data_IF_936875333410
#
_entry.id   IF_936875333410
#
_cell.length_a   1.000
_cell.length_b   1.000
_cell.length_c   1.000
_cell.angle_alpha   90.00
_cell.angle_beta   90.00
_cell.angle_gamma   90.00
#
_symmetry.space_group_name_H-M   'P 1'
#
loop_
_entity.id
_entity.type
_entity.pdbx_description
1 polymer ?
#
# COMPACT_ATOMS: atom_id res chain seq x y z
N UNK A 1 -5.42 10.84 -16.85
CA UNK A 1 -6.01 10.10 -16.66
C UNK A 1 -5.98 8.72 -16.00
N UNK A 2 -7.04 8.24 -15.33
CA UNK A 2 -7.37 7.67 -14.22
C UNK A 2 -6.00 6.38 -13.99
N UNK A 3 -4.92 6.51 -13.23
CA UNK A 3 -4.06 5.49 -12.88
C UNK A 3 -5.31 3.71 -12.65
N UNK A 4 -6.17 4.00 -11.87
CA UNK A 4 -7.25 2.63 -11.65
C UNK A 4 -7.35 2.25 -13.13
N UNK A 5 -7.47 2.85 -14.43
CA UNK A 5 -7.64 2.68 -16.00
C UNK A 5 -6.16 1.58 -16.37
N UNK A 6 -5.26 1.87 -15.37
CA UNK A 6 -4.18 1.48 -16.01
C UNK A 6 -3.81 -0.63 -15.61
N UNK A 7 -4.23 -0.63 -14.30
CA UNK A 7 -4.21 -1.52 -13.48
C UNK A 7 -5.32 -2.48 -13.43
N UNK A 8 -5.74 -3.23 -14.29
CA UNK A 8 -6.59 -4.35 -13.94
C UNK A 8 -7.20 -5.81 -14.49
N UNK A 9 -8.21 -6.03 -13.97
CA UNK A 9 -8.80 -7.76 -13.91
C UNK A 9 -8.89 -8.13 -15.75
N UNK A 10 -8.06 -8.53 -15.90
CA UNK A 10 -8.26 -9.02 -17.68
C UNK A 10 -8.43 -10.85 -17.86
N UNK A 11 -9.47 -10.80 -18.64
CA UNK A 11 -9.09 -12.70 -18.70
C UNK A 11 -7.97 -13.14 -19.45
N UNK A 12 -7.50 -13.97 -19.30
CA UNK A 12 -6.26 -14.58 -20.22
C UNK A 12 -6.25 -14.68 -21.56
N UNK A 13 -7.57 -15.16 -21.82
CA UNK A 13 -8.04 -15.20 -23.64
C UNK A 13 -7.76 -13.57 -23.89
N UNK A 14 -8.04 -12.69 -23.06
CA UNK A 14 -7.87 -11.32 -23.86
C UNK A 14 -6.41 -10.78 -23.85
N UNK A 15 -5.71 -11.54 -23.34
CA UNK A 15 -4.17 -10.58 -22.96
C UNK A 15 -3.45 -11.73 -23.83
N UNK A 16 -2.66 -10.26 -24.50
CA UNK A 16 -1.33 -10.67 -25.81
C UNK A 16 -0.53 -11.57 -25.29
N UNK A 17 -0.80 -12.82 -25.33
CA UNK A 17 0.63 -13.74 -24.88
C UNK A 17 1.88 -13.47 -25.95
N UNK A 18 1.47 -13.19 -27.31
CA UNK A 18 2.83 -12.93 -28.19
C UNK A 18 3.59 -11.08 -27.95
N UNK A 19 2.98 -10.14 -26.98
CA UNK A 19 3.57 -9.53 -26.50
C UNK A 19 4.97 -9.56 -25.95
N UNK A 20 6.05 -9.09 -26.18
CA UNK A 20 7.39 -9.08 -25.36
C UNK A 20 7.79 -8.94 -23.63
N UNK A 21 6.83 -8.41 -23.15
CA UNK A 21 6.85 -8.89 -22.01
C UNK A 21 6.88 -10.33 -21.37
N UNK A 22 6.53 -11.25 -22.26
CA UNK A 22 6.50 -12.77 -21.76
C UNK A 22 7.31 -13.62 -21.64
N UNK A 23 8.42 -12.80 -23.01
CA UNK A 23 9.00 -13.90 -23.41
C UNK A 23 10.35 -14.36 -22.71
N UNK A 24 10.79 -13.45 -21.75
CA UNK A 24 11.12 -13.96 -19.96
C UNK A 24 10.76 -14.96 -19.62
N UNK A 25 9.67 -15.13 -19.45
CA UNK A 25 8.65 -16.27 -18.47
C UNK A 25 8.44 -17.15 -19.39
N UNK A 26 8.41 -17.25 -20.57
CA UNK A 26 8.66 -17.98 -21.88
C UNK A 26 9.56 -19.07 -21.93
N UNK A 27 11.19 -18.58 -21.62
CA UNK A 27 12.67 -18.59 -21.40
C UNK A 27 12.99 -19.59 -20.65
N UNK A 28 12.46 -18.96 -19.34
CA UNK A 28 12.44 -19.34 -17.83
C UNK A 28 11.53 -20.62 -17.49
N UNK A 29 10.15 -20.68 -18.67
CA UNK A 29 9.48 -22.13 -18.03
C UNK A 29 8.70 -22.58 -19.41
N UNK A 30 9.23 -23.38 -19.76
CA UNK A 30 8.84 -24.53 -21.13
C UNK A 30 7.66 -24.44 -21.50
N UNK A 31 7.31 -24.74 -20.23
CA UNK A 31 5.33 -25.41 -20.46
C UNK A 31 4.26 -23.95 -19.97
N UNK A 32 5.09 -22.23 -20.38
CA UNK A 32 4.55 -21.08 -20.29
C UNK A 32 3.08 -20.72 -21.05
N UNK A 33 3.56 -21.20 -22.19
CA UNK A 33 2.85 -21.10 -23.61
C UNK A 33 1.05 -21.61 -22.97
N UNK A 34 1.48 -22.97 -22.53
CA UNK A 34 0.60 -23.88 -22.68
C UNK A 34 -0.11 -23.92 -21.09
N UNK A 35 0.69 -23.56 -20.02
CA UNK A 35 -0.37 -23.02 -18.92
C UNK A 35 -1.25 -21.93 -19.05
N UNK A 36 -0.84 -21.10 -20.01
CA UNK A 36 -1.36 -20.05 -20.10
C UNK A 36 -2.06 -20.40 -20.76
N UNK A 37 -2.29 -20.79 -22.11
CA UNK A 37 -3.62 -21.32 -22.68
C UNK A 37 -4.92 -22.15 -22.15
N UNK A 38 -4.08 -23.02 -20.90
CA UNK A 38 -5.28 -23.97 -20.08
C UNK A 38 -5.95 -22.95 -18.94
N UNK A 39 -5.39 -21.08 -18.82
CA UNK A 39 -5.73 -20.33 -18.24
C UNK A 39 -6.63 -19.68 -18.52
N UNK A 40 -7.04 -19.66 -20.32
CA UNK A 40 -7.82 -18.77 -20.64
C UNK A 40 -9.34 -18.20 -20.21
N UNK A 41 -10.01 -19.09 -19.08
CA UNK A 41 -11.38 -18.22 -18.35
C UNK A 41 -10.68 -17.77 -17.22
N UNK A 42 -9.51 -18.12 -16.72
CA UNK A 42 -9.24 -17.22 -15.47
C UNK A 42 -8.97 -15.52 -15.68
N UNK A 43 -8.74 -15.03 -14.45
CA UNK A 43 -8.48 -13.63 -14.61
C UNK A 43 -6.85 -13.40 -14.11
N UNK A 44 -6.08 -12.41 -14.40
CA UNK A 44 -5.41 -11.40 -13.88
C UNK A 44 -5.05 -10.61 -13.71
N UNK A 45 -4.06 -10.03 -12.93
CA UNK A 45 -4.26 -8.55 -12.90
C UNK A 45 -3.25 -8.25 -13.86
N UNK A 46 -3.23 -7.06 -14.52
CA UNK A 46 -2.51 -6.54 -15.88
C UNK A 46 -2.05 -5.25 -15.76
N UNK A 47 -0.71 -4.58 -15.68
CA UNK A 47 -0.48 -3.74 -16.03
C UNK A 47 -0.30 -3.26 -17.26
N UNK A 48 -0.87 -1.59 -18.19
CA UNK A 48 -0.55 -1.51 -19.69
C UNK A 48 0.27 -0.11 -19.54
N UNK A 49 0.96 0.42 -20.22
CA UNK A 49 1.13 1.68 -20.00
C UNK A 49 0.60 2.29 -20.94
N UNK A 50 0.81 3.52 -21.43
CA UNK A 50 0.09 4.79 -22.28
C UNK A 50 -0.48 3.97 -24.01
N UNK A 51 0.92 3.25 -24.69
CA UNK A 51 1.28 2.46 -25.75
C UNK A 51 0.26 1.46 -25.52
N UNK A 52 -0.24 0.93 -24.49
CA UNK A 52 -1.01 -0.38 -24.27
C UNK A 52 -0.11 -1.69 -24.23
N UNK A 53 1.31 -0.84 -24.58
CA UNK A 53 1.93 -1.99 -23.50
C UNK A 53 2.02 -2.90 -22.24
N UNK A 54 2.27 -3.82 -22.37
CA UNK A 54 2.13 -4.60 -20.65
C UNK A 54 3.27 -4.22 -19.92
N UNK A 55 3.22 -4.12 -18.64
CA UNK A 55 4.14 -3.52 -17.84
C UNK A 55 4.70 -4.25 -16.34
N UNK A 56 3.05 -4.89 -16.34
CA UNK A 56 3.26 -5.95 -15.05
C UNK A 56 1.64 -6.95 -15.18
N UNK A 57 2.07 -8.12 -14.46
CA UNK A 57 1.17 -9.29 -14.36
C UNK A 57 1.02 -9.82 -13.22
N UNK A 58 0.12 -10.18 -12.51
CA UNK A 58 0.35 -10.63 -11.72
C UNK A 58 -1.38 -11.94 -11.59
N UNK A 59 -1.17 -13.24 -11.57
CA UNK A 59 -1.99 -13.98 -11.63
C UNK A 59 -2.25 -14.55 -10.27
N UNK A 60 -3.46 -14.78 -9.16
CA UNK A 60 -3.54 -15.17 -8.12
C UNK A 60 -4.88 -16.30 -7.61
N UNK A 61 -4.73 -17.15 -7.26
CA UNK A 61 -5.73 -18.53 -7.12
C UNK A 61 -6.18 -18.92 -5.89
N UNK A 62 -6.94 -19.24 -5.23
CA UNK A 62 -7.05 -19.61 -4.35
C UNK A 62 -6.70 -20.90 -4.37
N UNK A 63 -6.47 -21.83 -3.22
CA UNK A 63 -5.63 -23.20 -3.07
C UNK A 63 -6.42 -23.16 -1.60
N UNK A 64 -7.47 -24.43 -1.52
CA UNK A 64 -8.04 -25.06 -0.26
C UNK A 64 -7.21 -26.83 -0.06
N UNK A 65 -6.46 -26.53 0.10
CA UNK A 65 -5.33 -27.87 0.42
C UNK A 65 -4.42 -28.10 0.81
N UNK A 66 -3.67 -28.93 1.02
CA UNK A 66 -2.46 -28.90 1.36
C UNK A 66 -1.31 -28.96 0.06
N UNK A 67 -0.13 -27.83 0.09
CA UNK A 67 0.89 -28.07 -0.76
C UNK A 67 1.42 -29.13 -0.58
N UNK A 68 1.87 -30.54 -1.10
CA UNK A 68 2.55 -31.36 -0.90
C UNK A 68 3.91 -31.48 -1.97
N UNK A 69 3.93 -30.46 -2.63
CA UNK A 69 4.50 -30.25 -4.24
C UNK A 69 6.05 -29.34 -4.00
N UNK A 70 6.03 -29.02 -2.60
CA UNK A 70 7.07 -28.36 -1.88
C UNK A 70 7.84 -28.87 -0.61
N UNK A 71 9.01 -28.57 -0.37
CA UNK A 71 9.81 -29.35 0.92
C UNK A 71 10.39 -27.97 1.98
N UNK A 72 9.85 -27.61 3.07
CA UNK A 72 9.33 -28.96 4.12
C UNK A 72 7.62 -28.58 3.52
N UNK A 73 6.37 -29.50 3.04
CA UNK A 73 5.26 -30.18 2.58
C UNK A 73 4.43 -28.49 3.81
N UNK A 74 3.69 -27.74 3.17
CA UNK A 74 3.06 -27.13 3.96
C UNK A 74 1.34 -27.60 3.71
N UNK A 75 1.15 -27.22 5.27
CA UNK A 75 0.01 -28.52 6.10
C UNK A 75 -1.81 -27.96 5.46
N UNK A 76 -2.72 -28.69 5.08
CA UNK A 76 -4.04 -27.93 4.82
C UNK A 76 -4.29 -26.74 5.42
N UNK A 77 -4.56 -25.75 4.73
CA UNK A 77 -5.48 -24.44 4.53
C UNK A 77 -5.79 -23.79 3.59
N UNK A 78 -6.31 -22.61 3.73
CA UNK A 78 -6.91 -22.02 2.21
C UNK A 78 -5.66 -20.66 2.32
N UNK A 79 -4.82 -21.09 1.09
CA UNK A 79 -3.93 -20.48 0.03
C UNK A 79 -4.35 -19.02 -0.71
N UNK A 80 -3.86 -18.16 -0.53
CA UNK A 80 -3.87 -17.14 -1.47
C UNK A 80 -2.54 -16.97 -2.32
N UNK A 81 -2.49 -18.39 -3.66
CA UNK A 81 -1.34 -18.25 -4.28
C UNK A 81 -1.12 -17.04 -5.08
N UNK A 82 0.16 -16.28 -5.77
CA UNK A 82 0.45 -15.64 -6.08
C UNK A 82 0.97 -16.47 -7.20
N UNK A 83 0.81 -17.10 -8.62
CA UNK A 83 0.43 -18.36 -9.74
C UNK A 83 1.58 -17.87 -10.50
N UNK A 84 1.38 -16.50 -10.62
CA UNK A 84 2.89 -15.80 -11.57
C UNK A 84 2.64 -13.97 -11.19
N UNK A 85 4.09 -13.96 -10.96
CA UNK A 85 4.64 -12.29 -10.63
C UNK A 85 5.45 -11.61 -11.59
N UNK A 86 5.16 -10.74 -12.72
CA UNK A 86 6.09 -9.78 -13.15
C UNK A 86 5.93 -8.42 -13.38
N UNK A 87 6.86 -8.01 -13.52
CA UNK A 87 7.20 -6.38 -13.67
C UNK A 87 8.09 -6.16 -14.71
N UNK A 88 8.27 -5.17 -15.17
CA UNK A 88 9.16 -4.68 -15.92
C UNK A 88 10.09 -3.91 -15.29
N UNK A 89 11.30 -4.17 -15.12
CA UNK A 89 12.34 -3.53 -14.68
C UNK A 89 12.00 -1.87 -13.91
N UNK A 90 11.53 -0.89 -14.50
CA UNK A 90 11.12 0.45 -14.37
C UNK A 90 10.98 1.09 -13.28
N UNK A 91 10.16 -0.01 -12.05
CA UNK A 91 10.16 0.82 -10.82
C UNK A 91 9.87 -0.35 -9.99
N UNK A 92 10.49 0.01 -8.41
CA UNK A 92 9.89 -0.60 -7.11
C UNK A 92 8.30 -0.73 -7.20
N UNK A 93 8.04 1.01 -7.04
CA UNK A 93 6.75 1.46 -6.67
C UNK A 93 5.71 0.46 -7.63
N UNK A 94 5.79 0.02 -8.82
CA UNK A 94 4.83 -1.11 -9.72
C UNK A 94 4.59 -2.03 -8.33
N UNK A 95 5.71 -2.62 -8.10
CA UNK A 95 5.89 -3.91 -7.42
C UNK A 95 4.90 -3.45 -6.26
N UNK A 96 5.31 -2.62 -5.34
CA UNK A 96 4.17 -2.21 -4.42
C UNK A 96 2.70 -2.11 -4.41
N UNK A 97 2.44 -1.93 -5.40
CA UNK A 97 0.86 -2.07 -6.13
C UNK A 97 0.26 -2.68 -5.98
N UNK A 98 1.24 -3.72 -6.59
CA UNK A 98 1.25 -5.07 -7.00
C UNK A 98 0.54 -6.29 -5.72
N UNK A 99 1.60 -5.63 -4.60
CA UNK A 99 1.62 -6.11 -3.64
C UNK A 99 0.61 -5.54 -3.13
N UNK A 100 0.21 -4.54 -2.64
CA UNK A 100 -1.19 -3.99 -2.48
C UNK A 100 -2.31 -5.07 -2.62
N UNK A 101 -2.38 -4.74 -4.20
CA UNK A 101 -3.42 -5.71 -4.82
C UNK A 101 -3.43 -6.94 -4.24
N UNK A 102 -2.66 -7.82 -3.82
CA UNK A 102 -2.95 -9.00 -3.78
C UNK A 102 -3.49 -9.09 -2.14
N UNK A 103 -2.70 -8.16 -1.39
CA UNK A 103 -3.11 -8.16 0.12
C UNK A 103 -4.77 -7.35 -0.10
N UNK A 104 -5.04 -6.72 -0.78
CA UNK A 104 -6.53 -6.10 -0.62
C UNK A 104 -7.17 -7.07 -0.95
N UNK A 105 -6.94 -8.19 -1.97
CA UNK A 105 -7.62 -9.44 -2.87
C UNK A 105 -7.88 -10.62 -1.48
N UNK A 106 -6.49 -10.53 -0.64
CA UNK A 106 -6.45 -11.84 0.39
C UNK A 106 -7.17 -11.27 1.05
N UNK A 107 -7.52 -9.95 1.97
CA UNK A 107 -8.12 -9.68 2.72
C UNK A 107 -10.07 -9.59 2.24
N UNK A 108 -10.06 -9.23 1.19
CA UNK A 108 -11.64 -9.42 0.56
C UNK A 108 -12.28 -11.02 0.40
N UNK A 109 -10.83 -11.74 0.34
CA UNK A 109 -11.56 -13.26 0.42
C UNK A 109 -11.01 -14.11 1.59
N UNK A 110 -10.77 -12.94 2.61
CA UNK A 110 -10.54 -13.98 4.07
C UNK A 110 -9.78 -15.16 4.15
N UNK A 111 -8.87 -14.98 2.94
CA UNK A 111 -7.65 -15.92 3.22
C UNK A 111 -6.51 -14.93 3.86
N UNK A 112 -5.95 -15.44 4.84
CA UNK A 112 -4.37 -15.09 6.11
C UNK A 112 -3.23 -15.77 5.33
N UNK A 113 -3.30 -15.92 4.51
CA UNK A 113 -2.12 -17.23 4.03
C UNK A 113 -1.94 -16.53 2.28
N UNK A 114 -0.84 -15.94 2.04
CA UNK A 114 -0.14 -15.44 1.09
C UNK A 114 0.82 -16.60 0.55
N UNK A 115 1.00 -17.04 -0.48
CA UNK A 115 2.46 -17.54 -0.59
C UNK A 115 2.68 -17.56 -2.56
N UNK A 116 3.94 -17.52 -2.75
CA UNK A 116 4.76 -17.13 -3.96
C UNK A 116 5.79 -18.16 -3.82
N UNK A 117 6.17 -18.97 -5.49
CA UNK A 117 6.99 -19.57 -5.70
C UNK A 117 8.13 -19.22 -6.20
N UNK A 118 9.20 -18.93 -6.29
CA UNK A 118 10.03 -17.77 -7.30
C UNK A 118 11.30 -18.24 -7.09
N UNK A 119 11.85 -18.22 -8.40
CA UNK A 119 13.32 -18.32 -8.54
C UNK A 119 14.54 -17.02 -7.90
N UNK A 120 15.32 -18.23 -7.34
CA UNK A 120 16.32 -16.87 -6.83
C UNK A 120 17.13 -15.87 -7.20
N UNK A 121 17.11 -16.35 -8.75
CA UNK A 121 17.72 -15.03 -9.73
C UNK A 121 16.63 -13.78 -9.75
N UNK A 122 15.56 -13.78 -9.53
CA UNK A 122 14.60 -12.45 -9.51
C UNK A 122 14.97 -11.96 -8.22
N UNK A 123 16.33 -11.34 -7.73
CA UNK A 123 16.83 -10.94 -6.29
C UNK A 123 15.47 -9.17 -6.13
N UNK A 124 15.28 -8.44 -7.00
CA UNK A 124 14.51 -7.36 -6.54
C UNK A 124 13.29 -7.74 -6.39
N UNK A 125 12.55 -8.77 -6.90
CA UNK A 125 11.75 -9.20 -6.79
C UNK A 125 10.97 -9.74 -5.31
N UNK A 126 12.12 -10.61 -5.19
CA UNK A 126 12.63 -11.13 -3.38
C UNK A 126 12.63 -10.44 -2.42
N UNK A 127 13.87 -9.00 -2.58
CA UNK A 127 13.90 -8.21 -1.99
C UNK A 127 12.64 -7.39 -1.31
N UNK A 128 11.89 -6.93 -2.46
CA UNK A 128 10.24 -6.44 -2.19
C UNK A 128 9.49 -7.52 -1.45
N UNK A 129 9.33 -8.77 -1.80
CA UNK A 129 8.42 -9.59 -0.92
C UNK A 129 9.05 -9.94 0.48
N UNK A 130 10.29 -9.48 0.87
CA UNK A 130 10.61 -9.82 2.01
C UNK A 130 10.07 -8.42 2.83
N UNK A 131 10.29 -6.97 2.34
CA UNK A 131 9.92 -5.80 2.67
C UNK A 131 8.75 -5.84 2.86
N UNK A 132 7.73 -6.79 2.78
CA UNK A 132 6.60 -6.59 2.74
C UNK A 132 5.92 -7.93 3.52
N UNK A 133 7.27 -9.01 4.26
CA UNK A 133 6.80 -9.40 5.39
C UNK A 133 7.01 -11.12 4.91
N UNK A 134 7.01 -11.16 3.62
CA UNK A 134 7.02 -12.35 3.22
C UNK A 134 8.71 -13.80 3.30
N UNK A 135 8.22 -14.42 4.02
CA UNK A 135 9.66 -15.34 4.48
C UNK A 135 9.48 -16.31 3.71
N UNK A 136 11.02 -16.85 3.24
CA UNK A 136 11.21 -18.15 2.56
C UNK A 136 11.02 -19.30 3.86
N UNK A 137 9.72 -20.15 3.16
CA UNK A 137 9.35 -21.09 3.98
C UNK A 137 9.67 -22.81 3.83
N UNK A 138 10.48 -22.89 2.22
CA UNK A 138 10.57 -23.89 1.51
C UNK A 138 11.47 -23.63 0.45
N UNK A 139 10.95 -24.67 -0.58
CA UNK A 139 11.76 -25.02 -1.92
C UNK A 139 10.81 -25.85 -2.91
N UNK A 140 10.63 -25.34 -3.97
CA UNK A 140 9.71 -26.24 -5.16
C UNK A 140 10.91 -27.08 -5.70
N UNK A 141 11.13 -28.14 -6.17
CA UNK A 141 11.58 -28.46 -7.75
C UNK A 141 10.64 -28.77 -8.24
N UNK A 142 11.24 -27.84 -9.74
CA UNK A 142 10.40 -28.16 -10.90
C UNK A 142 11.63 -28.58 -12.05
N UNK A 143 11.52 -28.77 -13.20
CA UNK A 143 12.27 -29.68 -13.90
C UNK A 143 13.11 -28.61 -14.66
N UNK A 144 12.51 -26.73 -14.18
CA UNK A 144 13.25 -26.46 -14.82
C UNK A 144 14.22 -25.13 -13.98
N UNK A 145 14.22 -25.81 -12.90
CA UNK A 145 15.42 -25.49 -11.27
C UNK A 145 14.38 -24.99 -10.14
N UNK A 146 15.77 -25.23 -9.11
CA UNK A 146 14.70 -24.93 -7.71
C UNK A 146 14.33 -23.63 -7.74
N UNK A 147 12.38 -23.80 -7.13
CA UNK A 147 12.27 -22.21 -6.44
C UNK A 147 11.98 -21.83 -5.45
N UNK A 148 12.36 -20.78 -4.62
CA UNK A 148 11.95 -20.79 -2.91
C UNK A 148 10.79 -20.35 -3.47
N UNK A 149 9.89 -21.02 -1.92
CA UNK A 149 8.51 -20.97 -1.31
C UNK A 149 8.65 -19.94 -0.74
N UNK A 150 7.94 -18.41 -0.80
CA UNK A 150 8.17 -17.34 0.32
C UNK A 150 6.42 -17.39 0.71
N UNK A 151 6.22 -17.36 1.96
CA UNK A 151 4.95 -17.35 2.74
C UNK A 151 5.32 -15.85 3.60
N UNK A 152 3.81 -15.22 3.48
CA UNK A 152 3.32 -13.95 4.21
C UNK A 152 2.00 -14.05 4.88
N UNK A 153 2.02 -14.39 6.19
CA UNK A 153 0.85 -14.42 6.97
C UNK A 153 0.35 -13.07 7.45
N UNK A 154 -1.05 -13.07 7.05
CA UNK A 154 -1.97 -11.53 7.69
C UNK A 154 -2.50 -11.97 9.24
N UNK A 155 -2.63 -10.89 9.99
CA UNK A 155 -2.64 -10.93 11.37
C UNK A 155 -2.10 -11.41 11.81
N UNK A 156 -0.33 -10.68 12.07
CA UNK A 156 0.60 -11.35 12.86
C UNK A 156 0.92 -10.11 13.07
N UNK A 157 1.27 -9.55 14.40
CA UNK A 157 2.58 -8.17 14.16
C UNK A 157 3.84 -8.60 15.14
N UNK A 158 5.42 -7.96 14.06
CA UNK A 158 6.20 -8.78 14.54
C UNK A 158 7.13 -6.96 15.08
N UNK A 159 6.51 -6.38 15.11
CA UNK A 159 7.03 -5.04 15.07
C UNK A 159 7.55 -3.85 13.87
N UNK A 160 7.75 -4.67 12.90
CA UNK A 160 8.09 -4.45 11.59
C UNK A 160 7.03 -3.58 10.87
N UNK A 161 6.74 -2.61 10.80
CA UNK A 161 5.47 -1.76 10.34
C UNK A 161 5.62 -1.80 8.59
N UNK A 162 6.55 -2.16 8.11
CA UNK A 162 6.41 -2.91 6.35
C UNK A 162 5.72 -4.32 6.18
N UNK A 163 6.79 -5.01 6.90
CA UNK A 163 6.63 -6.83 7.63
C UNK A 163 5.23 -6.64 8.08
N UNK A 164 4.63 -5.70 8.54
CA UNK A 164 3.23 -6.11 9.23
C UNK A 164 1.92 -5.69 8.81
N UNK A 165 2.34 -4.60 7.38
CA UNK A 165 1.20 -4.48 6.38
C UNK A 165 0.36 -5.54 5.91
N UNK A 166 -0.89 -5.46 5.82
CA UNK A 166 -1.39 -4.39 5.79
C UNK A 166 -1.87 -4.00 7.82
N UNK A 167 -1.69 -5.15 8.08
CA UNK A 167 -1.87 -4.81 9.65
C UNK A 167 -2.27 -3.44 10.30
N UNK A 168 -2.95 -2.86 11.17
CA UNK A 168 -3.12 -1.77 11.85
C UNK A 168 -2.83 -1.86 13.46
N UNK A 169 -1.63 -1.54 13.84
CA UNK A 169 -0.89 -2.26 15.49
C UNK A 169 -2.24 -0.87 16.27
N UNK A 170 -3.21 -1.29 17.08
CA UNK A 170 -3.91 -0.13 17.87
C UNK A 170 -3.03 0.02 19.28
N UNK A 171 -2.03 -1.20 19.28
CA UNK A 171 -1.17 -0.95 20.52
C UNK A 171 -0.47 0.59 21.13
N UNK A 172 0.08 1.21 20.75
CA UNK A 172 0.53 2.41 20.59
C UNK A 172 0.00 3.12 20.49
N UNK A 173 0.72 4.71 20.78
CA UNK A 173 0.14 5.97 20.41
C UNK A 173 -0.75 6.15 19.26
N UNK A 174 -2.06 6.59 19.43
CA UNK A 174 -3.18 6.64 17.63
C UNK A 174 -2.88 8.63 18.04
N UNK A 175 -2.88 9.17 17.01
CA UNK A 175 -3.42 10.48 16.46
C UNK A 175 -4.01 10.94 15.15
N UNK A 176 -4.45 12.12 15.31
CA UNK A 176 -5.03 12.19 13.86
C UNK A 176 -4.31 13.07 13.39
N UNK A 177 -4.26 13.18 11.72
CA UNK A 177 -3.05 13.81 11.22
C UNK A 177 -3.80 14.66 9.87
N UNK A 178 -4.00 16.12 9.73
CA UNK A 178 -4.28 16.58 9.12
C UNK A 178 -3.72 16.96 8.35
N UNK A 179 -4.22 16.86 7.11
CA UNK A 179 -3.79 17.53 5.40
C UNK A 179 -4.79 17.77 4.84
N UNK A 180 -4.42 19.08 4.17
CA UNK A 180 -5.01 20.12 2.81
C UNK A 180 -5.36 19.52 2.09
N UNK A 181 -6.66 19.73 1.40
CA UNK A 181 -7.56 19.29 0.43
C UNK A 181 -6.49 18.87 -1.03
N UNK A 182 -5.47 20.08 -1.30
CA UNK A 182 -4.67 20.46 -2.62
C UNK A 182 -3.98 18.74 -2.28
N UNK A 183 -3.37 18.44 -1.23
CA UNK A 183 -2.54 17.23 -1.41
C UNK A 183 -2.87 16.08 -0.63
N UNK A 184 -4.24 15.84 -0.22
CA UNK A 184 -5.04 14.85 0.20
C UNK A 184 -5.06 13.91 -0.62
N UNK A 185 -6.01 14.19 -2.09
CA UNK A 185 -6.48 13.15 -2.90
C UNK A 185 -4.69 12.56 -3.92
N UNK A 186 -3.78 13.20 -3.86
CA UNK A 186 -2.82 13.16 -4.42
C UNK A 186 -2.12 12.11 -3.86
N UNK A 187 -1.85 12.27 -2.41
CA UNK A 187 -1.32 11.54 -1.31
C UNK A 187 -2.17 10.40 -1.10
N UNK A 188 -3.25 10.12 -0.71
CA UNK A 188 -3.91 9.20 -0.49
C UNK A 188 -5.08 8.94 -1.88
N UNK A 189 -4.88 8.49 -2.75
CA UNK A 189 -5.51 8.02 -4.20
C UNK A 189 -7.17 7.48 -3.68
N UNK A 190 -6.77 6.59 -3.07
CA UNK A 190 -7.94 5.22 -2.99
C UNK A 190 -8.88 6.26 -1.46
N UNK A 191 -8.23 7.34 -1.11
CA UNK A 191 -9.19 7.88 -0.39
C UNK A 191 -10.03 9.10 -0.95
N UNK A 192 -9.78 9.29 -2.28
CA UNK A 192 -10.67 10.26 -3.05
C UNK A 192 -11.83 10.27 -2.11
N UNK A 193 -12.59 11.60 -2.84
CA UNK A 193 -14.05 11.85 -2.57
C UNK A 193 -14.77 12.00 -3.59
N UNK A 194 -15.80 11.90 -3.66
CA UNK A 194 -16.85 12.15 -4.41
C UNK A 194 -17.15 13.27 -5.26
N UNK A 195 -16.78 14.24 -4.57
CA UNK A 195 -16.80 15.91 -4.84
C UNK A 195 -15.08 16.05 -5.31
N UNK A 196 -14.12 15.24 -5.57
CA UNK A 196 -13.22 15.85 -6.36
C UNK A 196 -12.93 15.19 -7.50
N UNK A 197 -12.11 15.90 -8.46
CA UNK A 197 -12.18 15.59 -9.95
C UNK A 197 -10.99 14.79 -9.86
N UNK A 198 -11.28 12.90 -10.13
CA UNK A 198 -10.75 12.50 -10.51
C UNK A 198 -9.38 12.45 -11.70
N UNK A 199 -9.75 13.40 -12.13
CA UNK A 199 -8.36 13.80 -12.99
C UNK A 199 -6.97 14.51 -12.15
N UNK A 200 -7.02 14.32 -10.61
CA UNK A 200 -6.12 14.89 -10.18
C UNK A 200 -4.93 13.20 -9.63
N UNK A 201 -5.76 12.02 -9.49
CA UNK A 201 -5.27 11.33 -9.40
C UNK A 201 -4.56 10.33 -10.60
N UNK A 202 -4.86 11.67 -11.78
CA UNK A 202 -3.85 11.03 -12.74
C UNK A 202 -2.56 11.43 -13.33
N UNK A 203 -2.44 12.40 -12.10
CA UNK A 203 -1.18 13.26 -12.70
C UNK A 203 -0.21 12.35 -11.48
N UNK A 204 0.07 11.94 -10.74
CA UNK A 204 0.63 10.91 -9.47
C UNK A 204 0.45 9.78 -9.64
N UNK A 205 1.57 8.92 -10.58
CA UNK A 205 1.38 7.38 -10.58
C UNK A 205 2.38 6.83 -9.64
N UNK A 206 3.02 8.39 -9.08
CA UNK A 206 4.05 7.86 -8.04
C UNK A 206 3.33 7.51 -6.67
N UNK A 207 1.83 7.85 -6.53
CA UNK A 207 1.28 7.64 -4.87
C UNK A 207 0.82 6.43 -4.77
N UNK A 208 0.62 5.91 -5.56
CA UNK A 208 -0.12 4.40 -5.68
C UNK A 208 0.93 3.53 -4.53
N UNK A 209 2.49 4.10 -4.22
CA UNK A 209 2.61 2.98 -3.48
C UNK A 209 2.38 2.70 -2.35
N UNK A 210 2.59 1.43 -1.33
CA UNK A 210 2.35 1.26 0.17
C UNK A 210 2.78 2.22 1.51
N UNK A 211 3.57 2.81 0.82
CA UNK A 211 4.67 3.71 1.71
C UNK A 211 4.59 5.36 1.06
N UNK A 212 4.32 6.37 2.16
CA UNK A 212 3.76 7.92 2.07
C UNK A 212 4.73 8.54 2.97
N UNK A 213 5.25 9.33 2.06
CA UNK A 213 6.03 10.84 3.10
C UNK A 213 5.26 11.27 2.83
N UNK A 214 4.75 12.14 4.23
CA UNK A 214 4.35 13.15 4.87
C UNK A 214 4.98 13.79 5.30
N UNK A 215 5.09 15.34 4.54
CA UNK A 215 6.30 16.55 5.36
C UNK A 215 5.13 17.88 6.02
N UNK A 216 5.66 18.15 7.13
CA UNK A 216 4.90 19.15 8.15
C UNK A 216 5.95 19.81 8.68
N UNK A 217 5.70 21.37 9.53
CA UNK A 217 5.98 21.66 10.78
C UNK A 217 5.05 22.02 11.65
N UNK A 218 4.08 20.99 12.16
CA UNK A 218 2.99 21.12 12.99
C UNK A 218 3.81 20.84 14.41
N UNK A 219 3.71 21.22 15.52
CA UNK A 219 4.51 20.62 16.85
C UNK A 219 3.81 19.42 17.07
N UNK A 220 4.50 18.89 18.14
CA UNK A 220 4.64 17.35 18.73
C UNK A 220 4.42 16.42 17.85
N UNK A 221 4.71 16.54 16.16
CA UNK A 221 4.76 15.35 15.29
C UNK A 221 5.93 14.96 15.24
N UNK A 222 6.98 15.34 16.13
CA UNK A 222 9.25 15.04 16.97
C UNK A 222 8.31 14.16 17.51
N UNK A 223 7.21 13.62 17.55
CA UNK A 223 7.50 12.51 19.27
C UNK A 223 6.39 11.42 18.59
N UNK A 224 6.27 11.51 17.52
CA UNK A 224 5.64 10.29 16.88
C UNK A 224 7.07 8.91 16.55
N UNK A 225 6.47 7.92 16.96
CA UNK A 225 6.87 7.03 16.89
C UNK A 225 7.15 5.95 15.76
N UNK A 226 7.88 4.84 15.60
CA UNK A 226 7.63 3.60 14.65
C UNK A 226 6.47 2.73 15.78
N UNK A 227 5.31 2.59 14.97
CA UNK A 227 4.41 1.98 15.30
C UNK A 227 3.16 2.68 15.63
N UNK A 228 3.30 3.85 15.53
CA UNK A 228 2.28 4.53 16.48
C UNK A 228 0.83 4.53 14.85
N UNK A 229 -0.14 4.76 15.24
CA UNK A 229 -0.93 4.51 14.14
C UNK A 229 -1.89 5.72 13.85
N UNK A 230 -2.36 6.52 13.12
CA UNK A 230 -2.48 7.48 11.86
C UNK A 230 -3.79 7.77 11.59
N UNK A 231 -5.13 8.59 12.12
CA UNK A 231 -6.37 8.71 11.26
C UNK A 231 -5.79 10.28 10.48
N UNK A 232 -5.90 9.47 8.95
CA UNK A 232 -5.54 10.89 8.29
C UNK A 232 -6.90 12.15 8.11
N UNK A 233 -6.98 13.17 8.16
CA UNK A 233 -7.96 14.08 8.30
C UNK A 233 -7.86 14.74 7.53
N UNK A 234 -8.80 15.10 6.48
CA UNK A 234 -8.65 15.77 4.89
C UNK A 234 -9.57 17.20 5.82
N UNK A 235 -8.59 18.22 5.73
CA UNK A 235 -9.36 19.82 6.39
C UNK A 235 -10.47 20.04 5.31
N UNK A 236 -10.95 21.57 6.08
CA UNK A 236 -12.23 22.06 4.84
C UNK A 236 -11.74 22.26 3.35
N UNK A 237 -12.37 22.65 2.34
CA UNK A 237 -11.81 22.95 1.22
C UNK A 237 -12.57 24.55 0.76
N UNK A 238 -12.47 25.12 1.87
CA UNK A 238 -12.95 26.61 1.57
C UNK A 238 -14.41 26.69 1.22
N UNK A 239 -14.88 25.74 0.73
CA UNK A 239 -16.96 26.14 0.13
C UNK A 239 -17.31 25.48 1.25
N UNK A 240 -17.47 25.70 2.67
CA UNK A 240 -17.99 25.72 3.85
C UNK A 240 -17.91 25.36 5.27
N UNK A 241 -18.32 25.21 6.14
CA UNK A 241 -17.76 25.38 7.57
C UNK A 241 -17.13 23.73 7.49
N UNK A 242 -15.90 23.85 8.06
CA UNK A 242 -15.22 22.55 8.67
C UNK A 242 -16.51 21.63 9.18
N UNK A 243 -17.14 21.96 9.59
CA UNK A 243 -18.32 20.87 10.33
C UNK A 243 -18.39 19.63 9.38
N UNK A 244 -19.12 20.00 8.07
CA UNK A 244 -19.51 19.32 6.92
C UNK A 244 -18.84 19.02 6.26
N UNK A 245 -17.49 19.84 6.19
CA UNK A 245 -15.96 19.98 4.90
C UNK A 245 -15.17 19.39 5.07
N UNK A 246 -14.54 18.94 6.56
CA UNK A 246 -13.45 18.07 6.88
C UNK A 246 -13.73 16.94 7.24
N UNK A 247 -13.04 15.81 7.28
CA UNK A 247 -13.27 14.21 6.89
C UNK A 247 -12.29 13.41 7.78
N UNK A 248 -12.64 12.61 8.05
CA UNK A 248 -11.36 11.71 8.39
C UNK A 248 -11.28 10.07 7.02
N UNK A 249 -10.90 10.14 6.24
CA UNK A 249 -9.92 9.28 5.50
C UNK A 249 -9.60 7.70 5.40
N UNK A 250 -8.36 7.79 6.25
CA UNK A 250 -7.41 6.81 6.05
C UNK A 250 -6.69 5.97 7.57
N UNK A 251 -6.53 5.23 7.43
CA UNK A 251 -5.47 5.11 8.92
C UNK A 251 -4.18 4.49 8.06
N UNK A 252 -3.09 4.91 8.92
CA UNK A 252 -1.55 4.80 8.48
C UNK A 252 -1.12 4.00 9.68
N UNK A 253 0.30 3.81 9.57
CA UNK A 253 1.44 3.33 10.31
C UNK A 253 2.26 4.32 10.57
N UNK A 254 2.71 4.55 11.62
CA UNK A 254 3.83 5.28 11.06
C UNK A 254 5.47 4.10 11.24
N UNK A 255 6.15 4.77 10.11
CA UNK A 255 7.37 3.23 10.14
C UNK A 255 8.77 4.10 10.97
N UNK A 256 8.65 5.37 10.18
CA UNK A 256 9.71 6.38 10.49
C UNK A 256 9.28 7.89 10.61
N UNK A 257 10.41 8.56 11.77
CA UNK A 257 10.14 10.34 11.68
C UNK A 257 11.79 10.74 11.48
N UNK A 258 11.58 11.75 10.84
CA UNK A 258 13.10 12.48 10.20
C UNK A 258 12.96 13.66 10.68
N UNK A 259 13.38 14.84 11.20
CA UNK A 259 13.81 16.13 11.02
C UNK A 259 14.46 16.47 10.19
N UNK A 260 14.53 18.06 9.81
CA UNK A 260 15.32 18.74 8.87
C UNK A 260 16.75 17.86 8.93
N UNK A 261 17.50 18.37 9.82
CA UNK A 261 19.12 18.41 10.30
C UNK A 261 19.42 16.43 10.16
N UNK A 262 18.47 16.20 10.11
CA UNK A 262 18.66 14.18 9.77
C UNK A 262 19.05 14.42 8.62
N UNK A 263 18.79 14.94 7.44
CA UNK A 263 19.60 15.52 6.19
C UNK A 263 20.61 15.55 6.21
N UNK A 264 21.54 14.94 5.57
CA UNK A 264 22.86 15.68 5.46
C UNK A 264 22.99 16.91 3.98
N UNK A 265 22.35 16.18 3.24
CA UNK A 265 22.20 17.03 1.87
C UNK A 265 20.82 17.41 1.38
N UNK A 266 20.63 18.66 0.36
CA UNK A 266 19.15 18.90 -0.27
C UNK A 266 19.51 17.19 -1.14
N UNK A 267 20.56 16.84 -1.88
CA UNK A 267 20.10 15.50 -2.74
C UNK A 267 20.00 14.06 -2.01
N UNK A 268 20.13 13.97 -0.71
CA UNK A 268 19.83 13.15 0.14
C UNK A 268 18.39 13.29 0.54
N UNK A 269 17.89 14.54 0.90
CA UNK A 269 16.46 14.63 0.86
C UNK A 269 15.51 14.79 0.21
N UNK A 270 15.79 15.02 -1.06
CA UNK A 270 14.79 15.03 -2.21
C UNK A 270 15.08 13.87 -2.82
N UNK A 271 16.12 12.95 -2.71
CA UNK A 271 16.01 11.55 -3.48
C UNK A 271 14.92 10.30 -2.24
N UNK A 272 15.18 11.05 -0.95
CA UNK A 272 14.11 10.31 0.31
C UNK A 272 12.95 10.52 -0.15
N UNK A 273 12.63 11.68 -0.26
CA UNK A 273 11.27 12.03 -0.24
C UNK A 273 10.12 11.97 -1.72
N UNK A 274 11.47 12.17 -2.71
CA UNK A 274 10.23 12.38 -4.51
C UNK A 274 10.00 11.05 -4.55
N UNK A 275 10.47 10.32 -4.12
CA UNK A 275 9.48 9.02 -4.64
C UNK A 275 8.22 8.54 -3.54
N UNK A 276 7.90 8.97 -3.10
CA UNK A 276 6.82 8.64 -1.87
C UNK A 276 5.72 9.76 -1.31
N UNK A 277 6.60 11.07 -1.54
CA UNK A 277 5.70 12.26 -1.32
C UNK A 277 4.92 12.71 -2.63
N UNK A 278 3.88 13.68 -2.41
CA UNK A 278 3.10 14.09 -3.58
C UNK A 278 4.05 15.65 -4.19
N UNK A 279 5.15 15.82 -3.56
CA UNK A 279 5.92 17.22 -3.75
C UNK A 279 6.51 16.77 -4.81
N UNK A 280 6.28 18.76 -5.91
CA UNK A 280 7.42 17.99 -6.80
C UNK A 280 9.68 18.21 -6.02
N UNK A 281 9.91 18.47 -6.82
CA UNK A 281 11.33 18.34 -6.78
C UNK A 281 11.51 19.87 -6.53
N UNK A 282 11.14 20.72 -7.06
CA UNK A 282 10.88 22.37 -6.93
C UNK A 282 10.39 22.84 -5.37
N UNK A 283 9.47 22.18 -4.82
CA UNK A 283 8.46 22.46 -3.64
C UNK A 283 9.31 21.75 -2.67
N UNK A 284 10.18 20.50 -2.35
CA UNK A 284 11.29 19.68 -1.52
C UNK A 284 12.15 20.96 -1.74
N UNK A 285 12.82 21.18 -2.50
CA UNK A 285 13.70 22.17 -2.32
C UNK A 285 13.69 23.18 -1.65
N UNK A 286 12.55 24.05 -2.41
CA UNK A 286 12.00 25.01 -1.59
C UNK A 286 11.45 24.90 0.01
N UNK A 287 11.20 24.00 0.46
CA UNK A 287 10.79 23.73 1.97
C UNK A 287 12.42 23.34 2.91
N UNK A 288 12.89 22.46 1.91
CA UNK A 288 14.79 22.64 2.69
C UNK A 288 15.41 23.45 2.66
N UNK A 289 15.33 24.52 2.10
CA UNK A 289 16.24 25.69 1.77
C UNK A 289 15.50 26.78 2.59
N UNK A 290 14.29 27.01 3.28
CA UNK A 290 13.42 28.19 3.66
C UNK A 290 13.21 27.68 4.86
N UNK A 291 12.55 26.59 5.23
CA UNK A 291 12.18 26.55 6.38
C UNK A 291 13.37 25.91 7.10
N UNK A 292 13.19 26.40 8.56
CA UNK A 292 13.81 26.51 9.50
C UNK A 292 13.79 25.10 10.11
N UNK A 293 12.53 24.80 10.45
CA UNK A 293 11.97 23.37 11.07
C UNK A 293 11.37 22.61 10.01
N UNK A 294 11.34 21.08 10.45
CA UNK A 294 10.77 20.54 9.29
C UNK A 294 10.59 19.18 9.95
N UNK A 295 9.72 18.32 9.24
CA UNK A 295 9.33 17.15 10.22
C UNK A 295 8.92 15.96 8.46
N UNK A 296 9.98 15.14 8.33
CA UNK A 296 9.33 14.40 7.23
C UNK A 296 8.76 12.56 8.29
N UNK A 297 7.85 12.21 8.26
CA UNK A 297 6.88 11.25 8.32
C UNK A 297 7.06 9.82 7.03
N UNK A 298 7.90 9.26 7.08
CA UNK A 298 7.38 7.57 6.34
C UNK A 298 6.33 6.96 7.17
N UNK A 299 5.02 6.61 6.57
CA UNK A 299 4.07 5.78 6.69
C UNK A 299 3.64 4.78 5.95
N UNK A 300 2.94 3.64 6.32
CA UNK A 300 1.87 2.81 6.05
C UNK A 300 0.82 3.50 5.45
N UNK A 301 0.28 3.38 4.01
CA UNK A 301 -1.20 3.54 3.85
C UNK A 301 -1.86 2.26 3.99
N UNK A 302 -1.64 1.88 5.41
CA UNK A 302 -3.00 1.24 5.47
C UNK A 302 -4.29 0.59 5.15
N UNK A 303 -5.31 1.08 5.28
CA UNK A 303 -6.97 0.99 4.66
C UNK A 303 -6.89 2.66 4.32
N UNK A 304 -7.87 3.00 3.62
CA UNK A 304 -9.11 3.48 2.86
C UNK A 304 -10.29 3.30 3.67
N UNK A 305 -10.88 4.21 4.59
CA UNK A 305 -12.20 3.82 5.14
C UNK A 305 -13.20 4.23 4.58
N UNK A 306 -14.03 2.72 4.31
CA UNK A 306 -15.28 3.28 3.00
C UNK A 306 -16.23 4.22 3.73
N UNK A 307 -16.34 4.88 4.96
CA UNK A 307 -17.27 5.55 5.12
C UNK A 307 -16.58 6.87 5.57
N UNK A 308 -16.22 7.74 4.78
CA UNK A 308 -16.06 9.20 4.83
C UNK A 308 -16.20 9.65 6.27
N UNK A 309 -15.85 10.45 7.25
CA UNK A 309 -16.79 10.67 9.21
C UNK A 309 -16.27 12.54 8.87
N UNK A 310 -17.32 12.60 8.44
CA UNK A 310 -17.02 13.86 8.62
C UNK A 310 -16.73 14.71 10.06
N UNK A 311 -16.60 16.04 10.41
CA UNK A 311 -15.90 16.53 11.51
C UNK A 311 -17.25 16.59 12.57
N UNK A 312 -18.40 16.74 12.07
CA UNK A 312 -19.85 16.48 12.66
C UNK A 312 -19.85 15.47 13.63
N UNK A 313 -19.61 14.30 12.60
CA UNK A 313 -19.79 12.94 13.87
C UNK A 313 -18.48 12.54 14.15
N UNK A 314 -16.80 12.85 13.71
CA UNK A 314 -16.11 13.16 15.06
C UNK A 314 -16.34 13.66 16.08
N UNK A 315 -16.64 14.92 16.09
CA UNK A 315 -17.29 15.19 17.55
C UNK A 315 -17.98 14.78 18.47
N UNK A 316 -19.65 14.75 17.39
CA UNK A 316 -20.67 13.67 18.17
C UNK A 316 -20.62 12.77 18.77
N UNK A 317 -20.41 11.61 17.92
CA UNK A 317 -20.28 9.94 18.19
C UNK A 317 -19.10 9.61 18.12
N UNK A 318 -17.95 10.02 18.29
CA UNK A 318 -16.27 10.16 18.53
C UNK A 318 -16.25 10.30 19.46
N UNK A 319 -16.30 12.05 20.22
CA UNK A 319 -15.84 12.33 21.01
C UNK A 319 -14.58 13.26 20.87
N UNK A 320 -14.44 13.91 19.96
CA UNK A 320 -13.05 14.71 19.29
C UNK A 320 -13.89 15.80 19.87
N UNK A 321 -12.88 16.44 20.69
CA UNK A 321 -12.88 18.13 21.11
C UNK A 321 -12.98 18.81 19.78
N UNK A 322 -14.00 20.50 20.06
CA UNK A 322 -14.36 21.07 19.53
C UNK A 322 -13.08 22.06 18.57
N UNK A 323 -12.64 22.47 20.33
CA UNK A 323 -11.90 23.12 20.89
C UNK A 323 -10.20 22.71 20.27
N UNK A 324 -10.00 22.00 20.13
CA UNK A 324 -8.55 21.35 20.24
C UNK A 324 -7.77 21.40 18.44
N UNK A 325 -6.58 21.58 18.27
CA UNK A 325 -5.72 22.10 17.13
C UNK A 325 -6.39 20.50 16.47
N UNK A 326 -6.94 20.91 15.03
CA UNK A 326 -7.01 19.63 14.30
C UNK A 326 -6.31 19.16 13.21
N UNK A 327 -5.04 20.22 12.98
CA UNK A 327 -4.11 19.38 12.46
C UNK A 327 -3.42 18.45 13.39
N UNK A 328 -3.02 18.11 14.31
CA UNK A 328 -2.47 17.08 15.08
C UNK A 328 -2.86 17.01 16.27
N UNK A 329 -3.43 15.68 16.70
CA UNK A 329 -4.01 15.50 18.40
C UNK A 329 -3.74 14.00 18.45
N UNK A 330 -3.81 13.98 19.81
CA UNK A 330 -3.48 12.46 20.05
C UNK A 330 -5.18 12.21 20.24
N UNK A 331 -5.37 10.84 20.06
CA UNK A 331 -6.70 10.17 20.06
C UNK A 331 -6.31 9.03 21.09
N UNK A 332 -7.62 8.92 21.80
CA UNK A 332 -7.72 7.69 23.41
C UNK A 332 -7.75 6.40 22.02
N UNK A 333 -7.62 5.50 23.02
CA UNK A 333 -8.10 3.88 22.17
C UNK A 333 -9.50 4.07 21.67
N UNK A 334 -10.52 4.52 22.41
CA UNK A 334 -11.87 4.34 22.05
C UNK A 334 -12.11 5.38 20.77
N UNK A 335 -11.49 6.62 21.09
CA UNK A 335 -11.21 7.62 19.73
C UNK A 335 -10.93 7.13 18.39
N UNK A 336 -9.94 6.34 18.45
CA UNK A 336 -9.25 5.03 17.34
C UNK A 336 -10.19 4.12 16.95
N UNK A 337 -10.76 3.33 17.69
CA UNK A 337 -11.46 2.05 17.43
C UNK A 337 -12.71 2.77 17.06
N UNK A 338 -13.19 3.56 17.61
CA UNK A 338 -14.63 4.20 17.10
C UNK A 338 -14.81 4.86 15.70
N UNK A 339 -13.19 5.33 15.73
CA UNK A 339 -13.42 5.95 14.01
C UNK A 339 -13.19 5.22 13.10
N UNK A 340 -12.38 3.85 12.87
CA UNK A 340 -12.18 3.05 12.44
C UNK A 340 -13.45 1.83 12.28
N UNK A 341 -14.29 1.78 13.66
CA UNK A 341 -15.85 0.90 12.67
C UNK A 341 -16.68 1.89 12.37
N UNK A 342 -16.95 2.96 12.68
CA UNK A 342 -17.57 4.14 11.60
C UNK A 342 -17.26 4.36 10.20
N UNK A 343 -15.92 4.13 9.98
CA UNK A 343 -15.24 3.88 8.50
C UNK A 343 -15.36 2.92 8.00
N UNK A 344 -15.93 1.75 8.36
CA UNK A 344 -16.05 0.64 7.79
C UNK A 344 -15.33 -0.29 7.81
N UNK A 345 -13.96 -0.46 8.43
CA UNK A 345 -12.72 -0.56 8.56
C UNK A 345 -13.18 -2.41 8.93
N UNK A 346 -12.34 -3.26 8.12
CA UNK A 346 -12.25 -4.85 8.71
C UNK A 346 -11.61 -4.75 9.62
N UNK A 347 -12.18 -5.36 11.24
CA UNK A 347 -11.88 -5.89 12.16
C UNK A 347 -10.53 -5.98 12.58
N UNK A 348 -10.40 -7.49 11.61
CA UNK A 348 -9.32 -8.29 10.90
C UNK A 348 -7.81 -7.48 10.80
N UNK A 349 -7.63 -6.43 10.44
CA UNK A 349 -6.62 -5.52 9.85
C UNK A 349 -6.56 -4.75 11.37
N UNK A 350 -7.07 -4.62 12.53
CA UNK A 350 -6.78 -3.95 13.64
C UNK A 350 -6.57 -5.24 14.45
N UNK A 351 -5.47 -4.88 14.90
CA UNK A 351 -4.86 -5.69 16.21
C UNK A 351 -4.67 -5.24 17.60
N UNK A 352 -4.91 -5.07 18.64
CA UNK A 352 -5.05 -4.55 19.71
C UNK A 352 -3.45 -5.14 20.64
#
# INVERSE_FOLDING_TARGET
MNPDRNLQWESFENIDLGDPFFDGLKASYSEFSDWFHRKAKDRALVMKDESGKIQGFMYLKEENEAIDDVNPPMPFDRYLKIGTFKINAHGTKLGERFIKKAFDFSIAMEIKKLYVTIFPDHKTLIDLLIRYGFKKVGQKETPNGTESVMLKVIGEIKGNVLEDYPIISSRNNRFLLGIYPEFHTRLFPDSILHNENTSIVDDVSHTNSIEKIYICRMQGVEFLKKGDALVIYRTKDDRGSAWYRAVATSLCMVDEVKQKNEFKTLAEFVSYCLPRSVFTKEELTNYFTTWRQMYVIRMTYNTALKNRIIRKRLVEEVGLSKGDYWGFMKLTAYQFNRIATLGGVDDSLILD
#
